data_IF_531030084182
#
_entry.id   IF_531030084182
#
_cell.length_a   1.000
_cell.length_b   1.000
_cell.length_c   1.000
_cell.angle_alpha   90.00
_cell.angle_beta   90.00
_cell.angle_gamma   90.00
#
_symmetry.space_group_name_H-M   'P 1'
#
loop_
_entity.id
_entity.type
_entity.pdbx_description
1 polymer ?
#
# COMPACT_ATOMS: atom_id res chain seq x y z
N UNK A 1 -41.16 1.74 56.09
CA UNK A 1 -43.20 0.94 56.16
C UNK A 1 -43.20 0.45 54.96
N UNK A 2 -43.12 -1.11 54.75
CA UNK A 2 -43.62 -2.22 54.04
C UNK A 2 -43.33 -1.77 52.03
N UNK A 3 -42.67 -2.57 51.17
CA UNK A 3 -42.70 -3.22 49.72
C UNK A 3 -44.23 -3.45 49.67
N UNK A 4 -44.92 -3.75 48.28
CA UNK A 4 -44.57 -5.73 48.04
C UNK A 4 -44.22 -5.51 46.44
N UNK A 5 -42.95 -6.05 45.99
CA UNK A 5 -42.52 -7.67 45.59
C UNK A 5 -43.87 -7.63 44.37
N UNK A 6 -42.52 -8.46 43.40
CA UNK A 6 -42.73 -9.91 42.64
C UNK A 6 -41.80 -10.44 42.07
N UNK A 7 -41.50 -11.85 42.15
CA UNK A 7 -40.45 -12.62 42.35
C UNK A 7 -40.51 -13.66 41.21
N UNK A 8 -39.67 -13.98 41.02
CA UNK A 8 -39.20 -15.61 40.34
C UNK A 8 -38.30 -16.04 39.96
N UNK A 9 -37.25 -16.46 41.23
CA UNK A 9 -37.63 -17.94 41.40
C UNK A 9 -36.65 -18.72 40.04
N UNK A 10 -35.50 -18.82 40.77
CA UNK A 10 -34.14 -19.76 39.95
C UNK A 10 -34.54 -21.25 41.00
N UNK A 11 -34.70 -22.50 40.04
CA UNK A 11 -35.14 -23.66 40.41
C UNK A 11 -34.25 -24.75 40.66
N UNK A 12 -33.44 -24.96 41.71
CA UNK A 12 -32.51 -25.88 42.19
C UNK A 12 -33.48 -27.19 42.67
N UNK A 13 -32.93 -28.25 42.29
CA UNK A 13 -33.54 -29.47 42.75
C UNK A 13 -32.35 -30.54 43.10
N UNK A 14 -32.87 -30.87 44.39
CA UNK A 14 -31.73 -31.52 45.21
C UNK A 14 -32.62 -32.54 45.78
N UNK A 15 -31.88 -33.67 46.20
CA UNK A 15 -32.41 -35.05 47.05
C UNK A 15 -33.25 -36.25 46.41
N UNK A 16 -32.61 -37.57 46.44
CA UNK A 16 -32.85 -38.52 47.81
C UNK A 16 -32.03 -40.13 47.62
N UNK A 17 -31.68 -40.20 48.32
CA UNK A 17 -30.45 -40.93 48.85
C UNK A 17 -31.01 -42.78 48.89
N UNK A 18 -30.66 -43.02 48.29
CA UNK A 18 -30.94 -44.79 49.04
C UNK A 18 -29.53 -45.85 49.36
N UNK A 19 -29.08 -46.17 50.18
CA UNK A 19 -27.83 -46.83 50.43
C UNK A 19 -28.37 -48.12 50.77
N UNK A 20 -27.63 -49.30 50.40
CA UNK A 20 -26.81 -50.27 51.26
C UNK A 20 -25.97 -51.46 50.10
N UNK A 21 -24.86 -51.45 50.97
CA UNK A 21 -23.37 -52.57 51.06
C UNK A 21 -23.56 -53.93 50.18
N UNK A 22 -22.35 -53.49 49.20
CA UNK A 22 -21.32 -54.76 48.80
C UNK A 22 -19.78 -54.51 48.85
N UNK A 23 -19.37 -54.91 49.93
CA UNK A 23 -17.79 -55.40 50.13
C UNK A 23 -17.05 -55.10 48.55
N UNK A 24 -16.19 -54.46 48.37
CA UNK A 24 -15.29 -55.20 46.91
C UNK A 24 -14.31 -54.00 47.53
N UNK A 25 -12.76 -54.71 47.76
CA UNK A 25 -11.59 -53.97 47.93
C UNK A 25 -11.20 -53.18 46.52
N UNK A 26 -10.83 -51.64 46.84
CA UNK A 26 -10.07 -51.30 45.61
C UNK A 26 -9.39 -51.42 44.83
N UNK A 27 -9.45 -51.13 43.28
CA UNK A 27 -8.51 -51.49 42.39
C UNK A 27 -8.12 -49.73 42.06
N UNK A 28 -6.85 -49.25 42.15
CA UNK A 28 -6.51 -47.75 42.38
C UNK A 28 -6.65 -48.19 40.58
N UNK A 29 -7.27 -47.75 39.92
CA UNK A 29 -7.03 -47.45 38.04
C UNK A 29 -5.98 -46.87 38.36
N UNK A 30 -4.61 -46.77 37.96
CA UNK A 30 -4.20 -45.85 37.00
C UNK A 30 -4.52 -44.87 35.77
N UNK A 31 -4.14 -43.67 35.89
CA UNK A 31 -4.37 -42.87 34.74
C UNK A 31 -4.29 -43.40 33.64
N UNK A 32 -4.89 -43.47 32.21
CA UNK A 32 -4.43 -43.91 31.28
C UNK A 32 -3.17 -42.34 31.03
N UNK A 33 -2.71 -42.65 31.10
CA UNK A 33 -1.44 -41.45 30.17
C UNK A 33 -1.71 -42.11 28.80
N UNK A 34 -2.53 -41.09 28.12
CA UNK A 34 -2.22 -40.93 26.30
C UNK A 34 -0.75 -40.93 26.42
N UNK A 35 -0.22 -42.01 25.81
CA UNK A 35 1.07 -41.40 25.14
C UNK A 35 0.42 -41.04 23.46
N UNK A 36 1.00 -39.23 24.15
CA UNK A 36 1.04 -38.47 22.78
C UNK A 36 2.79 -39.49 21.90
N UNK A 37 2.26 -39.95 20.76
CA UNK A 37 3.06 -39.78 19.94
C UNK A 37 4.04 -38.93 19.95
N UNK A 38 5.50 -39.09 19.84
CA UNK A 38 6.55 -37.66 19.80
C UNK A 38 6.79 -37.01 18.66
N UNK A 39 6.48 -35.92 18.12
CA UNK A 39 6.10 -34.64 17.32
C UNK A 39 7.24 -35.58 16.27
N UNK A 40 6.63 -35.45 15.38
CA UNK A 40 7.34 -35.79 14.04
C UNK A 40 8.16 -34.34 13.54
N UNK A 41 8.97 -34.48 14.32
CA UNK A 41 9.88 -33.15 13.75
C UNK A 41 10.26 -33.47 12.48
N UNK A 42 9.82 -33.14 11.53
CA UNK A 42 10.01 -32.81 9.98
C UNK A 42 11.30 -31.78 9.83
N UNK A 43 12.35 -32.15 10.33
CA UNK A 43 13.74 -31.82 9.36
C UNK A 43 13.13 -31.04 8.30
N UNK A 44 12.73 -30.02 8.26
CA UNK A 44 12.84 -29.42 6.69
C UNK A 44 14.44 -29.18 6.39
N UNK A 45 14.76 -30.37 5.35
CA UNK A 45 16.04 -29.82 4.80
C UNK A 45 15.86 -28.79 3.88
N UNK A 46 16.41 -27.75 4.57
CA UNK A 46 16.50 -26.33 3.89
C UNK A 46 17.56 -26.79 2.38
N UNK A 47 17.00 -27.23 1.48
CA UNK A 47 17.74 -27.09 0.39
C UNK A 47 18.22 -25.73 0.44
N UNK A 48 19.33 -25.55 0.50
CA UNK A 48 20.28 -24.40 0.44
C UNK A 48 21.03 -24.55 -1.02
N UNK A 49 19.62 -24.35 -2.01
CA UNK A 49 19.79 -24.24 -3.57
C UNK A 49 20.99 -22.83 -3.56
N UNK A 50 22.40 -23.28 -3.45
CA UNK A 50 23.60 -22.39 -3.97
C UNK A 50 23.25 -21.67 -5.56
N UNK A 51 22.75 -20.83 -5.69
CA UNK A 51 23.00 -20.78 -6.85
C UNK A 51 24.25 -20.90 -7.66
N UNK A 52 24.23 -21.92 -8.77
CA UNK A 52 25.03 -22.43 -9.37
C UNK A 52 25.88 -20.98 -10.22
N UNK A 53 27.06 -20.74 -9.62
CA UNK A 53 27.35 -19.13 -10.00
C UNK A 53 28.50 -19.08 -11.44
N UNK A 54 28.54 -20.50 -11.30
CA UNK A 54 29.23 -20.74 -13.00
C UNK A 54 28.26 -19.73 -14.21
N UNK A 55 26.58 -19.60 -13.66
CA UNK A 55 25.81 -19.30 -14.98
C UNK A 55 25.47 -17.73 -14.81
N UNK A 56 25.80 -17.09 -13.81
CA UNK A 56 25.48 -15.64 -13.26
C UNK A 56 26.14 -14.82 -14.99
N UNK A 57 25.27 -13.88 -15.09
CA UNK A 57 25.29 -13.09 -16.18
C UNK A 57 26.41 -12.04 -14.76
N UNK A 58 27.13 -10.86 -15.39
CA UNK A 58 27.90 -9.90 -15.03
C UNK A 58 26.94 -9.00 -14.32
N UNK A 59 25.53 -8.88 -14.79
CA UNK A 59 24.88 -7.82 -13.41
C UNK A 59 24.88 -8.75 -12.37
N UNK A 60 24.62 -9.78 -12.19
CA UNK A 60 24.00 -10.79 -11.35
C UNK A 60 25.14 -10.74 -10.35
N UNK A 61 26.26 -11.27 -11.10
CA UNK A 61 27.68 -11.25 -9.97
C UNK A 61 27.91 -9.55 -9.20
N UNK A 62 27.35 -8.39 -9.89
CA UNK A 62 27.62 -7.36 -9.39
C UNK A 62 27.04 -7.21 -8.47
N UNK A 63 25.23 -7.60 -8.23
CA UNK A 63 24.33 -7.82 -7.48
C UNK A 63 24.70 -8.41 -6.11
N UNK A 64 25.31 -9.44 -6.31
CA UNK A 64 25.89 -10.82 -5.35
C UNK A 64 26.69 -9.93 -4.23
N UNK A 65 28.12 -9.47 -5.58
CA UNK A 65 29.16 -8.83 -5.53
C UNK A 65 28.27 -7.32 -4.01
N UNK A 66 27.80 -6.71 -4.61
CA UNK A 66 27.07 -5.93 -3.80
C UNK A 66 26.61 -5.61 -2.58
N UNK A 67 25.98 -6.54 -2.40
CA UNK A 67 25.32 -7.44 -1.28
C UNK A 67 25.83 -7.99 -0.15
N UNK A 68 27.01 -7.92 -0.42
CA UNK A 68 27.71 -9.27 0.40
C UNK A 68 29.46 -8.00 0.76
N UNK A 69 29.53 -6.90 0.07
CA UNK A 69 30.88 -5.89 0.37
C UNK A 69 30.05 -4.66 1.08
N UNK A 70 30.80 -4.14 2.03
CA UNK A 70 30.67 -2.80 2.42
C UNK A 70 30.94 -1.93 1.66
N UNK A 71 31.17 -0.65 2.13
CA UNK A 71 31.70 0.50 1.13
C UNK A 71 32.85 0.67 1.91
N UNK A 72 33.32 0.09 3.23
CA UNK A 72 34.38 0.08 3.53
C UNK A 72 35.54 -1.41 4.08
N UNK A 73 35.95 -1.96 2.99
CA UNK A 73 36.69 -3.18 2.27
C UNK A 73 37.49 -3.32 4.03
N UNK A 74 37.95 -2.62 4.64
CA UNK A 74 38.67 -2.73 5.76
C UNK A 74 37.87 -2.79 6.83
N UNK A 75 36.66 -2.97 7.36
CA UNK A 75 35.94 -2.76 8.03
C UNK A 75 35.55 -4.51 8.11
N UNK A 76 35.72 -5.38 9.03
CA UNK A 76 35.22 -6.77 9.59
C UNK A 76 33.39 -6.63 8.92
N UNK A 77 33.63 -7.70 7.76
CA UNK A 77 32.59 -8.02 7.32
C UNK A 77 32.03 -9.11 7.86
N UNK A 78 30.82 -9.55 8.25
CA UNK A 78 30.11 -10.79 8.91
C UNK A 78 28.28 -10.75 8.35
N UNK A 79 28.21 -11.33 8.13
CA UNK A 79 26.78 -11.86 7.23
C UNK A 79 26.01 -12.17 8.58
N UNK A 80 24.93 -11.42 8.66
CA UNK A 80 23.10 -11.64 8.81
C UNK A 80 22.44 -12.86 8.40
N UNK A 81 21.97 -13.71 8.89
CA UNK A 81 20.75 -14.55 7.96
C UNK A 81 19.74 -14.34 8.39
N UNK A 82 19.44 -13.18 9.31
CA UNK A 82 18.02 -13.14 8.99
C UNK A 82 17.64 -11.63 8.85
N UNK A 83 17.12 -11.64 7.43
CA UNK A 83 16.58 -10.41 7.01
C UNK A 83 15.69 -10.85 6.14
N UNK A 84 14.30 -9.58 6.18
CA UNK A 84 13.74 -9.33 4.72
C UNK A 84 13.80 -9.04 3.62
N UNK A 85 13.80 -8.50 2.09
CA UNK A 85 14.04 -7.90 1.37
C UNK A 85 12.57 -6.65 1.60
N UNK A 86 13.46 -5.26 0.96
CA UNK A 86 12.67 -3.95 1.12
C UNK A 86 11.66 -4.07 0.64
N UNK A 87 10.25 -3.79 0.84
CA UNK A 87 8.86 -3.96 0.68
C UNK A 87 8.53 -2.26 0.15
N UNK A 88 7.95 -2.08 -1.19
CA UNK A 88 7.01 -1.53 -1.75
C UNK A 88 6.12 -0.56 -0.23
N UNK A 89 5.87 0.40 -0.19
CA UNK A 89 5.22 1.20 0.73
C UNK A 89 4.06 1.99 -0.35
N UNK A 90 4.41 2.65 -1.26
CA UNK A 90 3.57 3.26 -2.33
C UNK A 90 3.35 3.07 -3.53
N UNK A 91 2.27 3.02 -4.24
CA UNK A 91 2.00 3.38 -5.57
C UNK A 91 1.72 4.30 -6.09
N UNK A 92 2.63 4.92 -7.05
CA UNK A 92 2.80 6.26 -7.34
C UNK A 92 2.29 5.63 -9.17
N UNK A 93 0.75 6.65 -9.27
CA UNK A 93 0.14 6.30 -10.33
C UNK A 93 0.62 7.63 -11.60
N UNK A 94 0.86 6.97 -13.03
CA UNK A 94 1.28 8.43 -14.07
C UNK A 94 0.20 7.96 -15.25
N UNK A 95 0.03 9.01 -15.72
CA UNK A 95 -0.10 8.94 -17.23
C UNK A 95 1.18 9.29 -18.15
N UNK A 96 1.44 8.70 -19.44
CA UNK A 96 2.77 8.74 -20.26
C UNK A 96 2.67 10.15 -20.96
N UNK A 97 1.48 10.70 -21.68
CA UNK A 97 1.31 11.76 -22.25
C UNK A 97 2.07 11.56 -23.40
N UNK A 98 1.67 10.13 -23.92
CA UNK A 98 2.16 9.74 -25.24
C UNK A 98 1.12 8.63 -26.12
N UNK A 99 1.30 8.41 -27.40
CA UNK A 99 0.11 8.16 -28.26
C UNK A 99 0.08 6.43 -28.49
N UNK A 100 1.20 5.70 -27.32
CA UNK A 100 0.92 4.45 -27.39
C UNK A 100 2.04 3.74 -26.16
N UNK A 101 1.76 2.47 -26.27
CA UNK A 101 2.56 1.48 -25.25
C UNK A 101 3.90 1.53 -25.55
N UNK A 102 3.98 0.98 -27.14
CA UNK A 102 5.79 0.75 -27.69
C UNK A 102 6.01 2.36 -27.57
N UNK A 103 5.60 3.06 -27.88
CA UNK A 103 6.51 4.63 -26.99
C UNK A 103 7.15 4.75 -25.76
N UNK A 104 6.28 4.24 -25.28
CA UNK A 104 6.63 4.33 -23.54
C UNK A 104 7.97 3.07 -23.39
N UNK A 105 7.55 1.76 -23.74
CA UNK A 105 8.57 0.78 -23.69
C UNK A 105 9.97 1.21 -24.62
N UNK A 106 9.92 1.73 -25.72
CA UNK A 106 10.89 2.28 -25.95
C UNK A 106 11.58 3.49 -25.62
N UNK A 107 10.77 4.51 -25.05
CA UNK A 107 10.89 5.13 -24.17
C UNK A 107 12.12 4.96 -22.70
N UNK A 108 11.25 3.71 -22.03
CA UNK A 108 12.49 3.24 -21.09
C UNK A 108 13.80 2.22 -21.59
N UNK A 109 13.93 2.72 -22.87
CA UNK A 109 14.70 1.36 -23.22
C UNK A 109 15.86 1.83 -23.70
N UNK A 110 16.08 3.76 -23.95
CA UNK A 110 17.00 4.45 -24.47
C UNK A 110 17.48 4.97 -23.33
N UNK A 111 18.87 4.76 -23.03
CA UNK A 111 20.01 5.22 -22.34
C UNK A 111 20.24 6.82 -21.91
N UNK A 112 19.74 7.62 -22.70
CA UNK A 112 19.47 8.90 -22.27
C UNK A 112 18.51 9.79 -21.59
N UNK A 113 17.08 8.69 -21.70
CA UNK A 113 15.89 9.24 -21.00
C UNK A 113 15.51 8.81 -19.51
N UNK A 114 16.51 8.07 -19.19
CA UNK A 114 17.27 7.65 -17.71
C UNK A 114 15.75 7.87 -16.48
N UNK A 115 14.46 7.27 -17.48
CA UNK A 115 13.26 7.14 -16.68
C UNK A 115 12.98 5.43 -17.02
N UNK A 116 12.27 4.84 -15.87
CA UNK A 116 11.42 3.75 -15.28
C UNK A 116 10.25 3.78 -14.86
N UNK A 117 9.16 3.12 -14.84
CA UNK A 117 8.27 2.50 -14.24
C UNK A 117 8.28 0.99 -13.77
N UNK A 118 7.50 0.41 -13.49
CA UNK A 118 7.40 -1.33 -12.74
C UNK A 118 6.19 -1.41 -13.76
N UNK A 119 5.38 -0.83 -14.38
CA UNK A 119 4.04 -1.80 -14.37
C UNK A 119 3.59 -0.73 -15.87
N UNK A 120 3.44 -0.84 -17.05
CA UNK A 120 2.90 0.13 -18.48
C UNK A 120 1.75 -0.60 -18.62
N UNK A 121 0.46 0.29 -18.37
CA UNK A 121 -1.03 -0.58 -18.86
C UNK A 121 -1.44 0.14 -20.22
N UNK A 122 -1.45 -0.37 -21.20
CA UNK A 122 -2.19 0.08 -22.28
C UNK A 122 -3.70 0.26 -22.92
N UNK A 123 -3.99 0.84 -23.75
CA UNK A 123 -5.35 1.51 -23.72
C UNK A 123 -6.18 0.41 -23.74
N UNK A 124 -5.80 -0.80 -23.99
CA UNK A 124 -6.59 -2.29 -24.46
C UNK A 124 -6.68 -3.27 -23.20
N UNK A 125 -6.03 -2.33 -21.83
CA UNK A 125 -5.77 -3.20 -20.71
C UNK A 125 -4.54 -4.10 -20.70
N UNK A 126 -3.93 -4.34 -21.57
CA UNK A 126 -2.61 -4.84 -21.69
C UNK A 126 -1.72 -4.67 -20.44
N UNK A 127 -1.38 -5.39 -19.91
CA UNK A 127 -0.06 -5.15 -18.42
C UNK A 127 1.06 -5.56 -18.80
N UNK A 128 1.87 -4.80 -18.68
CA UNK A 128 3.22 -4.71 -19.29
C UNK A 128 4.01 -5.20 -17.90
N UNK A 129 5.14 -6.11 -17.16
CA UNK A 129 5.89 -5.77 -15.75
C UNK A 129 6.89 -5.07 -16.52
N UNK A 130 7.91 -4.53 -16.52
CA UNK A 130 9.16 -3.72 -16.56
C UNK A 130 10.09 -3.77 -15.66
N UNK A 131 10.00 -3.86 -14.58
CA UNK A 131 10.81 -4.23 -13.62
C UNK A 131 10.33 -5.23 -12.68
N UNK A 132 10.99 -5.95 -11.93
CA UNK A 132 10.65 -6.54 -10.25
C UNK A 132 10.19 -5.28 -9.43
N UNK A 133 8.93 -5.93 -8.70
CA UNK A 133 8.73 -5.24 -7.50
C UNK A 133 9.60 -4.45 -6.24
N UNK A 134 10.38 -5.41 -6.45
CA UNK A 134 11.52 -5.05 -5.47
C UNK A 134 12.80 -4.07 -5.82
N UNK A 135 12.93 -3.97 -7.21
CA UNK A 135 13.80 -3.08 -7.99
C UNK A 135 13.34 -1.64 -7.70
N UNK A 136 14.15 -0.23 -7.73
CA UNK A 136 14.02 1.16 -7.63
C UNK A 136 14.00 1.19 -9.36
N UNK A 137 12.73 1.10 -9.28
CA UNK A 137 12.64 2.33 -11.00
C UNK A 137 12.27 3.69 -10.74
N UNK A 138 13.22 4.34 -12.10
CA UNK A 138 13.28 5.98 -12.17
C UNK A 138 11.82 6.43 -12.68
N UNK A 139 10.63 6.80 -11.84
CA UNK A 139 9.50 7.20 -12.16
C UNK A 139 9.01 8.51 -11.49
N UNK A 140 9.37 8.38 -10.08
CA UNK A 140 9.08 9.76 -9.76
C UNK A 140 10.02 10.89 -9.62
N UNK A 141 10.83 11.01 -9.96
CA UNK A 141 12.29 11.61 -10.03
C UNK A 141 11.95 12.45 -8.78
N UNK A 142 12.44 13.95 -8.85
CA UNK A 142 12.37 14.69 -7.65
C UNK A 142 11.25 14.57 -7.47
N UNK A 143 11.07 14.55 -6.03
CA UNK A 143 9.36 14.12 -5.53
C UNK A 143 9.82 14.54 -3.76
N UNK A 144 8.19 14.67 -3.29
CA UNK A 144 8.45 14.31 -1.98
C UNK A 144 6.58 13.66 -1.56
N UNK A 145 6.64 13.09 -0.66
CA UNK A 145 5.27 12.46 0.11
C UNK A 145 5.62 12.79 1.35
N UNK A 146 4.82 13.92 2.32
CA UNK A 146 5.33 13.79 3.93
C UNK A 146 6.68 14.45 4.48
N UNK A 147 7.08 13.59 4.94
CA UNK A 147 8.81 13.14 5.36
C UNK A 147 9.61 13.30 4.31
N UNK A 148 9.32 11.94 3.50
CA UNK A 148 9.94 11.25 2.18
C UNK A 148 10.40 12.12 0.62
N UNK A 149 11.86 11.99 0.85
CA UNK A 149 12.31 12.61 -0.24
C UNK A 149 12.53 11.62 -1.68
N UNK A 150 12.75 10.14 -1.24
CA UNK A 150 12.55 9.52 -2.30
C UNK A 150 11.51 8.67 -2.66
N UNK A 151 10.87 9.49 -3.29
CA UNK A 151 9.74 8.07 -3.54
C UNK A 151 10.16 7.14 -4.47
N UNK A 152 11.09 6.92 -5.53
CA UNK A 152 11.47 6.28 -6.08
C UNK A 152 11.83 4.56 -5.10
N UNK A 153 12.42 4.71 -4.42
CA UNK A 153 13.44 3.78 -3.47
C UNK A 153 12.02 3.14 -2.65
N UNK A 154 10.58 3.65 -2.69
CA UNK A 154 9.82 3.00 -1.48
C UNK A 154 8.23 2.72 -2.51
N UNK A 155 8.47 3.21 -3.86
CA UNK A 155 7.19 3.02 -4.21
C UNK A 155 7.40 2.16 -5.97
N UNK A 156 5.92 1.66 -6.09
CA UNK A 156 5.58 1.14 -7.46
C UNK A 156 5.45 1.89 -8.36
N UNK A 157 5.82 2.34 -9.63
CA UNK A 157 5.96 3.45 -10.29
C UNK A 157 4.35 2.35 -11.73
N UNK A 158 3.45 2.68 -11.48
CA UNK A 158 2.64 2.17 -12.93
C UNK A 158 2.24 3.82 -14.17
N UNK A 159 2.35 3.00 -15.18
CA UNK A 159 2.39 3.98 -16.33
C UNK A 159 1.14 3.95 -16.96
N UNK A 160 0.07 4.44 -17.17
CA UNK A 160 -1.12 4.45 -18.15
C UNK A 160 -0.84 4.55 -19.35
N UNK A 161 -0.99 4.12 -20.51
CA UNK A 161 -0.71 4.71 -21.95
C UNK A 161 -2.32 5.42 -21.71
N UNK A 162 -1.66 6.75 -21.73
CA UNK A 162 -3.02 7.76 -22.13
C UNK A 162 -2.02 9.13 -22.31
N UNK A 163 -3.02 10.23 -23.03
CA UNK A 163 -2.06 11.38 -23.79
C UNK A 163 -2.98 12.58 -22.60
N UNK A 164 -3.15 12.55 -21.77
CA UNK A 164 -3.48 13.03 -20.35
C UNK A 164 -5.26 14.43 -20.91
N UNK A 165 -5.35 13.98 -22.12
CA UNK A 165 -6.69 15.06 -22.38
C UNK A 165 -7.62 14.37 -22.93
N UNK A 166 -7.57 13.25 -22.35
CA UNK A 166 -8.80 12.30 -22.04
C UNK A 166 -9.38 11.42 -21.67
N UNK A 167 -10.25 11.09 -20.94
CA UNK A 167 -10.43 9.79 -19.95
C UNK A 167 -10.13 8.37 -20.58
N UNK A 168 -9.55 7.50 -19.28
CA UNK A 168 -9.25 6.51 -19.19
C UNK A 168 -9.52 5.37 -19.54
N UNK A 169 -9.59 4.73 -20.84
CA UNK A 169 -10.79 3.41 -20.84
C UNK A 169 -10.96 2.64 -20.18
N UNK A 170 -12.36 1.49 -19.74
CA UNK A 170 -12.57 1.17 -18.91
C UNK A 170 -11.32 -0.01 -18.50
N UNK A 171 -11.26 -0.50 -19.98
CA UNK A 171 -10.46 -2.05 -20.28
C UNK A 171 -8.84 -1.20 -19.10
N UNK A 172 -7.98 -0.40 -19.44
CA UNK A 172 -7.19 0.33 -18.91
C UNK A 172 -7.58 0.19 -17.09
N UNK A 173 -8.04 0.99 -16.99
CA UNK A 173 -8.58 0.80 -15.46
C UNK A 173 -9.18 -0.21 -14.67
N UNK A 174 -9.69 -1.01 -15.25
CA UNK A 174 -9.74 -2.68 -14.52
C UNK A 174 -8.72 -3.55 -14.77
N UNK A 175 -7.89 -3.06 -15.69
CA UNK A 175 -6.31 -3.80 -15.55
C UNK A 175 -5.40 -3.43 -14.41
N UNK A 176 -5.86 -1.88 -14.28
CA UNK A 176 -5.28 -1.09 -13.32
C UNK A 176 -5.33 -1.56 -11.60
N UNK A 177 -7.20 -1.71 -11.58
CA UNK A 177 -7.59 -2.40 -10.17
C UNK A 177 -6.96 -3.73 -9.82
N UNK A 178 -6.64 -4.67 -10.97
CA UNK A 178 -6.45 -5.94 -10.76
C UNK A 178 -4.85 -5.71 -10.42
N UNK A 179 -3.78 -5.05 -10.88
CA UNK A 179 -2.29 -4.71 -10.34
C UNK A 179 -2.69 -4.26 -9.12
N UNK A 180 -3.56 -3.37 -8.78
CA UNK A 180 -3.39 -2.23 -7.50
C UNK A 180 -3.62 -3.13 -6.46
N UNK A 181 -4.92 -4.25 -6.34
CA UNK A 181 -5.73 -5.31 -5.30
C UNK A 181 -3.91 -6.39 -5.09
N UNK A 182 -3.35 -6.55 -6.23
CA UNK A 182 -2.04 -7.31 -6.29
C UNK A 182 -0.96 -7.48 -5.12
N UNK A 183 -0.93 -5.77 -5.54
CA UNK A 183 0.35 -5.31 -5.16
C UNK A 183 -0.38 -5.21 -3.38
N UNK A 184 -1.26 -4.18 -3.27
CA UNK A 184 -2.16 -4.14 -2.03
C UNK A 184 -1.68 -5.42 -0.71
N UNK A 185 -2.45 -6.46 -1.34
CA UNK A 185 -2.64 -7.33 -0.51
C UNK A 185 -1.13 -8.22 -0.30
N UNK A 186 -0.18 -8.33 -1.38
CA UNK A 186 0.62 -8.77 -1.25
C UNK A 186 2.30 -7.76 -0.32
N UNK A 187 2.16 -6.43 -0.27
CA UNK A 187 3.04 -5.69 -0.02
C UNK A 187 2.13 -4.85 1.58
N UNK A 188 0.84 -5.43 1.45
CA UNK A 188 0.00 -4.72 2.98
C UNK A 188 -0.05 -3.11 2.53
N UNK A 189 0.29 -2.56 1.46
CA UNK A 189 0.11 -1.28 1.01
C UNK A 189 -1.18 -0.61 1.76
N UNK A 190 -1.20 0.44 3.04
CA UNK A 190 -1.90 1.21 3.41
C UNK A 190 -2.72 2.01 1.72
N UNK A 191 -3.79 2.34 2.40
CA UNK A 191 -5.31 2.69 1.20
C UNK A 191 -4.51 4.49 1.19
N UNK A 192 -4.46 4.92 1.77
CA UNK A 192 -3.84 6.61 1.87
C UNK A 192 -2.30 6.73 0.81
N UNK A 193 -1.99 4.99 0.25
CA UNK A 193 -0.24 5.17 -0.16
C UNK A 193 -0.28 5.28 -1.75
N UNK A 194 -2.04 4.56 -2.53
CA UNK A 194 -1.93 5.02 -3.45
C UNK A 194 -2.34 6.45 -4.05
N UNK A 195 -1.08 7.37 -5.00
CA UNK A 195 -1.24 8.61 -5.26
C UNK A 195 -0.74 8.99 -6.54
N UNK A 196 -0.54 10.21 -6.64
CA UNK A 196 -0.62 10.69 -8.27
C UNK A 196 0.96 10.98 -8.53
N UNK A 197 1.59 10.77 -9.15
CA UNK A 197 2.54 12.08 -9.47
C UNK A 197 2.62 13.33 -9.14
N UNK A 198 1.59 14.27 -9.77
CA UNK A 198 1.11 15.77 -9.06
C UNK A 198 0.93 15.58 -7.65
N UNK A 199 0.77 14.47 -7.08
CA UNK A 199 0.50 14.90 -5.86
C UNK A 199 1.92 14.77 -4.55
N UNK A 200 2.65 14.28 -5.05
CA UNK A 200 4.46 13.77 -4.78
C UNK A 200 5.35 15.30 -5.75
N UNK A 201 5.11 15.90 -6.70
CA UNK A 201 5.59 16.36 -7.38
C UNK A 201 4.95 17.83 -7.80
N UNK A 202 3.73 18.29 -7.22
CA UNK A 202 2.99 19.35 -7.58
C UNK A 202 3.81 20.58 -8.43
N UNK A 203 4.90 20.88 -7.82
CA UNK A 203 5.54 22.09 -8.89
C UNK A 203 5.83 21.85 -10.53
N UNK A 204 5.98 20.23 -10.79
CA UNK A 204 6.92 19.95 -11.75
C UNK A 204 5.81 18.92 -12.41
N UNK A 205 4.96 18.44 -12.30
CA UNK A 205 3.98 17.25 -12.74
C UNK A 205 2.10 17.44 -12.65
N UNK A 206 2.07 17.03 -13.33
CA UNK A 206 0.14 17.27 -13.89
C UNK A 206 -0.36 15.84 -13.96
N UNK A 207 0.39 14.56 -14.01
CA UNK A 207 -0.34 13.49 -14.16
C UNK A 207 -0.54 12.59 -12.69
N UNK A 208 -1.41 11.63 -12.46
CA UNK A 208 -2.48 11.61 -13.73
C UNK A 208 -3.39 12.66 -13.92
N UNK A 209 -3.93 12.66 -14.86
CA UNK A 209 -4.91 14.16 -15.45
C UNK A 209 -6.31 14.43 -14.84
N UNK A 210 -6.66 15.30 -14.40
CA UNK A 210 -8.19 15.80 -14.14
C UNK A 210 -9.12 14.05 -14.74
N UNK A 211 -8.69 13.66 -15.78
CA UNK A 211 -10.02 12.29 -16.26
C UNK A 211 -9.48 11.20 -15.33
N UNK A 212 -8.40 11.54 -14.74
CA UNK A 212 -8.29 9.74 -13.88
C UNK A 212 -9.51 9.47 -13.03
N UNK A 213 -9.97 8.64 -12.90
CA UNK A 213 -11.02 8.29 -11.87
C UNK A 213 -10.76 8.06 -10.49
N UNK A 214 -10.07 8.40 -9.74
CA UNK A 214 -9.72 8.97 -8.27
C UNK A 214 -10.55 8.09 -7.66
N UNK A 215 -12.27 9.01 -7.52
CA UNK A 215 -13.10 8.26 -6.71
C UNK A 215 -13.54 6.79 -7.10
N UNK A 216 -13.60 6.29 -8.19
CA UNK A 216 -13.44 4.88 -8.66
C UNK A 216 -12.89 3.77 -7.78
N UNK A 217 -11.08 4.46 -7.96
CA UNK A 217 -10.30 3.70 -7.14
C UNK A 217 -10.61 3.77 -5.62
N UNK A 218 -10.41 4.73 -5.21
CA UNK A 218 -11.06 4.74 -3.52
C UNK A 218 -12.15 4.19 -3.10
N UNK A 219 -13.29 3.95 -3.58
CA UNK A 219 -14.11 2.96 -3.60
C UNK A 219 -13.98 1.36 -3.44
N UNK A 220 -12.44 1.53 -3.74
CA UNK A 220 -12.03 -0.26 -3.53
C UNK A 220 -10.82 0.10 -2.83
N UNK A 221 -10.51 1.00 -2.22
CA UNK A 221 -9.58 1.22 -1.35
C UNK A 221 -8.35 1.49 -1.75
N UNK A 222 -8.03 2.06 -2.96
CA UNK A 222 -7.13 2.80 -3.31
C UNK A 222 -7.13 4.41 -3.59
N UNK A 223 -6.49 4.48 -2.91
CA UNK A 223 -6.04 6.44 -2.33
C UNK A 223 -7.54 6.40 -1.68
N UNK A 224 -7.98 7.96 -1.15
CA UNK A 224 -8.94 8.23 0.33
C UNK A 224 -9.59 9.01 -1.08
N UNK A 225 -10.88 9.00 -0.95
CA UNK A 225 -12.02 10.29 -1.30
C UNK A 225 -12.79 10.86 0.13
N UNK A 226 -13.64 11.52 0.29
CA UNK A 226 -14.44 12.22 0.66
C UNK A 226 -15.77 12.10 0.40
N UNK A 227 -16.54 12.03 1.60
CA UNK A 227 -17.72 12.00 1.48
C UNK A 227 -18.79 13.13 0.94
N UNK A 228 -18.72 13.30 -0.68
CA UNK A 228 -20.02 14.14 -1.12
C UNK A 228 -21.03 14.79 -0.55
N UNK A 229 -21.67 13.43 -0.07
CA UNK A 229 -22.99 13.66 0.35
C UNK A 229 -22.90 14.32 2.22
N UNK A 230 -22.22 14.35 2.23
CA UNK A 230 -21.41 14.89 3.69
C UNK A 230 -20.52 15.69 4.26
N UNK A 231 -20.14 16.63 3.10
CA UNK A 231 -19.51 17.69 3.31
C UNK A 231 -19.59 18.72 5.08
N UNK A 232 -18.76 18.12 5.71
CA UNK A 232 -18.11 19.19 6.60
C UNK A 232 -17.38 20.62 6.66
N UNK A 233 -17.94 21.35 6.99
CA UNK A 233 -17.44 22.99 6.28
C UNK A 233 -16.54 23.21 8.19
N UNK A 234 -14.98 23.30 7.20
CA UNK A 234 -13.66 23.67 8.10
C UNK A 234 -14.06 24.68 9.44
N UNK A 235 -13.74 24.67 10.58
CA UNK A 235 -13.70 25.76 11.58
C UNK A 235 -12.74 27.19 11.21
N UNK A 236 -13.06 27.89 11.57
CA UNK A 236 -12.74 29.03 11.31
C UNK A 236 -11.25 29.50 11.55
N UNK A 237 -10.58 28.74 12.48
CA UNK A 237 -9.31 28.94 12.62
C UNK A 237 -8.34 27.25 11.77
N UNK A 238 -8.95 27.16 10.53
CA UNK A 238 -8.78 26.01 9.57
C UNK A 238 -7.39 26.72 8.84
N UNK A 239 -6.78 26.28 9.20
CA UNK A 239 -4.94 26.30 8.29
C UNK A 239 -5.02 25.39 6.35
N UNK A 240 -5.52 25.69 6.05
CA UNK A 240 -5.19 24.77 4.23
C UNK A 240 -4.11 24.79 4.34
N UNK A 241 -2.65 25.36 4.59
CA UNK A 241 -1.45 25.18 4.36
C UNK A 241 -0.76 23.67 4.75
N UNK A 242 -1.38 23.56 6.23
CA UNK A 242 -1.14 22.97 7.24
C UNK A 242 -1.37 21.31 6.92
N UNK A 243 -2.83 21.78 6.54
CA UNK A 243 -3.95 20.26 6.13
C UNK A 243 -3.08 19.97 4.92
N UNK A 244 -2.66 20.93 3.70
CA UNK A 244 -2.05 20.15 2.80
C UNK A 244 -0.87 19.48 2.88
N UNK A 245 -0.34 19.84 4.08
CA UNK A 245 1.25 19.44 4.36
C UNK A 245 1.31 18.25 4.94
N UNK A 246 0.04 17.90 6.09
CA UNK A 246 -0.17 16.72 6.96
C UNK A 246 -0.80 15.84 6.13
N UNK A 247 -1.29 15.97 4.93
CA UNK A 247 -1.82 15.01 4.32
C UNK A 247 -0.69 14.03 3.30
N UNK A 248 0.25 15.33 3.02
CA UNK A 248 1.44 15.01 2.45
C UNK A 248 2.32 15.97 1.68
N UNK A 249 1.41 16.89 0.86
CA UNK A 249 2.02 17.76 -0.22
C UNK A 249 3.04 18.05 0.27
N UNK A 250 4.11 18.84 -0.89
CA UNK A 250 5.22 19.63 -0.62
C UNK A 250 4.41 21.36 -0.93
N UNK A 251 4.50 21.87 0.40
CA UNK A 251 4.06 22.93 0.17
C UNK A 251 5.04 24.13 -0.01
N UNK A 252 6.10 24.06 0.07
CA UNK A 252 7.11 24.83 -0.50
C UNK A 252 6.85 25.75 -1.46
N UNK A 253 6.20 25.27 -2.44
CA UNK A 253 5.46 26.09 -2.93
C UNK A 253 3.74 25.98 -2.94
N UNK A 254 2.99 26.53 -2.19
CA UNK A 254 1.42 26.47 -1.53
C UNK A 254 0.57 26.25 -2.71
N UNK A 255 0.73 27.39 -4.29
CA UNK A 255 0.21 27.31 -5.18
C UNK A 255 -0.30 26.12 -5.94
N UNK A 256 1.13 25.49 -6.11
CA UNK A 256 1.32 24.21 -7.21
C UNK A 256 0.56 23.06 -5.72
N UNK A 257 0.33 23.18 -5.02
CA UNK A 257 0.30 22.28 -3.87
C UNK A 257 -1.52 22.23 -4.02
N UNK A 258 -1.92 23.30 -4.19
CA UNK A 258 -3.59 23.68 -4.10
C UNK A 258 -3.56 22.91 -5.36
N UNK A 259 -3.34 23.46 -6.62
CA UNK A 259 -3.68 22.82 -7.96
C UNK A 259 -3.75 21.20 -7.75
N UNK A 260 -2.52 20.52 -7.54
CA UNK A 260 -2.27 19.21 -7.46
C UNK A 260 -3.65 18.49 -6.62
N UNK A 261 -3.63 18.93 -5.18
CA UNK A 261 -4.69 18.70 -4.67
C UNK A 261 -6.61 18.75 -5.12
N UNK A 262 -6.40 20.00 -6.07
CA UNK A 262 -7.95 20.16 -7.14
C UNK A 262 -7.87 19.48 -8.22
N UNK A 263 -6.84 19.15 -8.76
CA UNK A 263 -6.85 18.08 -10.05
C UNK A 263 -7.23 16.57 -9.28
N UNK A 264 -6.97 16.26 -8.37
CA UNK A 264 -7.26 14.83 -7.88
C UNK A 264 -8.99 15.10 -7.04
N UNK A 265 -9.30 16.15 -6.72
CA UNK A 265 -10.44 15.96 -5.56
C UNK A 265 -11.64 16.59 -6.18
N UNK A 266 -11.34 17.71 -6.85
CA UNK A 266 -12.03 19.10 -7.20
C UNK A 266 -12.45 18.81 -8.70
N UNK A 267 -11.54 18.88 -9.50
CA UNK A 267 -11.71 18.02 -10.85
C UNK A 267 -11.48 18.88 -11.66
N UNK A 268 -12.75 19.57 -11.84
CA UNK A 268 -13.73 21.01 -12.52
C UNK A 268 -12.80 22.28 -12.40
N UNK A 269 -12.25 22.65 -11.72
CA UNK A 269 -11.37 23.58 -11.40
C UNK A 269 -9.98 23.18 -10.74
N UNK A 270 -8.85 23.82 -11.68
CA UNK A 270 -7.26 23.53 -11.20
C UNK A 270 -6.65 25.25 -10.82
N UNK A 271 -7.24 26.04 -10.78
CA UNK A 271 -6.55 27.30 -9.99
C UNK A 271 -6.28 27.50 -8.70
N UNK A 272 -4.98 28.17 -8.92
CA UNK A 272 -4.24 27.75 -7.76
C UNK A 272 -4.73 28.59 -5.92
N UNK A 273 -6.01 29.10 -6.18
CA UNK A 273 -6.77 29.08 -5.18
C UNK A 273 -8.06 28.60 -4.56
N UNK A 274 -8.00 28.43 -3.09
CA UNK A 274 -9.34 27.27 -2.51
C UNK A 274 -10.98 28.18 -2.55
N UNK A 275 -11.56 27.76 -2.89
CA UNK A 275 -13.07 28.22 -2.95
C UNK A 275 -13.49 27.97 -1.51
N UNK A 276 -14.34 28.01 -0.51
CA UNK A 276 -15.10 27.97 0.11
C UNK A 276 -15.78 26.25 0.15
N UNK A 277 -15.69 26.04 -1.12
CA UNK A 277 -15.84 24.04 -1.18
C UNK A 277 -14.88 24.02 -1.19
N UNK A 278 -13.50 23.64 -1.96
CA UNK A 278 -12.58 23.25 -1.75
C UNK A 278 -11.68 22.97 -0.80
N UNK A 279 -12.02 24.36 0.20
CA UNK A 279 -11.91 24.12 1.72
C UNK A 279 -12.46 23.25 2.84
N UNK A 280 -13.43 22.62 2.24
CA UNK A 280 -14.19 22.35 3.04
C UNK A 280 -13.91 20.39 2.29
N UNK A 281 -13.90 20.62 1.66
CA UNK A 281 -13.22 19.20 0.97
C UNK A 281 -11.56 18.84 1.59
N UNK A 282 -10.83 19.80 1.59
CA UNK A 282 -9.85 19.95 1.84
C UNK A 282 -9.81 19.07 3.53
N UNK A 283 -10.54 19.94 3.80
CA UNK A 283 -10.87 19.61 5.79
C UNK A 283 -11.16 18.16 5.64
N UNK A 284 -12.24 17.63 5.18
CA UNK A 284 -12.85 16.49 5.00
C UNK A 284 -11.70 15.58 5.09
N UNK A 285 -10.75 15.62 3.60
CA UNK A 285 -9.76 14.60 2.97
C UNK A 285 -8.68 14.78 4.63
N UNK A 286 -8.65 16.12 4.66
CA UNK A 286 -7.39 16.19 6.09
C UNK A 286 -8.12 15.36 7.22
N UNK A 287 -9.48 15.29 7.94
CA UNK A 287 -9.58 14.26 8.88
C UNK A 287 -9.17 12.97 8.64
N UNK A 288 -9.10 12.01 7.39
CA UNK A 288 -9.08 10.96 7.19
C UNK A 288 -7.25 10.54 7.58
N UNK A 289 -6.47 11.34 7.69
CA UNK A 289 -4.85 11.78 8.07
C UNK A 289 -4.68 11.96 9.48
N UNK A 290 -5.68 12.18 9.79
CA UNK A 290 -5.41 12.18 11.68
C UNK A 290 -5.40 10.83 12.50
#
# INVERSE_FOLDING_TARGET
>A
MFRPVSIGIILAVLMSLASCKSKGQAAVSKPLVASFAPAVVLEEKVVEVKPDTNQLTPQERKVIFLQKTGVHPEWRQAEAIHYDVRKPNFVIIHHTAQDSVAQTIKTFQIPRTKVSSHYVIGRNGEIIQMLNDYVRSWHAGVAKWGSIVDMNSCSIGIELDNNGREPFPDAQINSLMTVLDTLKSRYLIPDNNFIGHADIAPSRKNDPSVFFPWKKLAERGFGIWYDEGQLITPPDNFNASDALKIIGYDTANLKAAIVAFKRKFIVRDTTPELTVYDKSVLYNIYKKYQ
#
